data_IF_514055453201
#
_entry.id   IF_514055453201
#
_cell.length_a   1.000
_cell.length_b   1.000
_cell.length_c   1.000
_cell.angle_alpha   90.00
_cell.angle_beta   90.00
_cell.angle_gamma   90.00
#
_symmetry.space_group_name_H-M   'P 1'
#
loop_
_entity.id
_entity.type
_entity.pdbx_description
1 polymer ?
#
# COMPACT_ATOMS: atom_id res chain seq x y z
N UNK A 1 -13.29 15.53 -21.99
CA UNK A 1 -12.50 14.27 -21.39
C UNK A 1 -12.24 14.91 -19.88
N UNK A 2 -11.76 16.19 -19.34
CA UNK A 2 -12.29 16.15 -17.93
C UNK A 2 -13.48 16.09 -17.22
N UNK A 3 -14.62 16.40 -17.91
CA UNK A 3 -15.93 15.85 -17.33
C UNK A 3 -15.81 14.90 -16.92
N UNK A 4 -15.82 13.74 -18.21
CA UNK A 4 -15.89 12.24 -17.88
C UNK A 4 -15.07 11.95 -16.54
N UNK A 5 -13.82 12.18 -16.80
CA UNK A 5 -13.27 12.03 -15.58
C UNK A 5 -12.92 12.20 -13.99
N UNK A 6 -14.18 13.20 -14.14
CA UNK A 6 -14.50 13.63 -12.90
C UNK A 6 -15.99 12.78 -12.15
N UNK A 7 -16.52 12.83 -13.33
CA UNK A 7 -18.24 11.70 -13.04
C UNK A 7 -17.34 10.26 -12.59
N UNK A 8 -16.50 10.04 -13.52
CA UNK A 8 -16.08 8.93 -12.86
C UNK A 8 -15.08 8.54 -11.51
N UNK A 9 -14.56 9.70 -11.28
CA UNK A 9 -14.14 9.98 -9.77
C UNK A 9 -15.17 10.36 -8.90
N UNK A 10 -16.69 10.67 -9.21
CA UNK A 10 -17.63 11.18 -8.27
C UNK A 10 -18.00 9.59 -8.03
N UNK A 11 -18.25 9.34 -9.00
CA UNK A 11 -18.66 7.35 -8.75
C UNK A 11 -18.17 6.58 -7.94
N UNK A 12 -16.32 6.54 -8.19
CA UNK A 12 -15.53 5.54 -7.33
C UNK A 12 -16.01 6.16 -5.52
N UNK A 13 -16.08 7.89 -5.18
CA UNK A 13 -15.90 8.11 -4.46
C UNK A 13 -17.42 7.59 -3.43
N UNK A 14 -18.26 7.87 -4.32
CA UNK A 14 -19.78 7.13 -3.82
C UNK A 14 -19.58 6.09 -3.74
N UNK A 15 -19.21 4.93 -4.39
CA UNK A 15 -18.91 3.99 -4.04
C UNK A 15 -17.63 3.59 -2.79
N UNK A 16 -16.89 3.91 -2.56
CA UNK A 16 -15.92 4.33 -1.35
C UNK A 16 -16.84 4.36 0.01
N UNK A 17 -17.27 5.82 -0.06
CA UNK A 17 -18.26 5.94 0.81
C UNK A 17 -18.96 5.11 1.70
N UNK A 18 -19.74 3.89 0.18
CA UNK A 18 -20.86 3.21 0.85
C UNK A 18 -20.13 2.12 0.96
N UNK A 19 -18.83 1.42 0.99
CA UNK A 19 -17.97 0.58 0.99
C UNK A 19 -18.10 0.62 2.83
N UNK A 20 -17.34 2.01 3.11
CA UNK A 20 -17.30 2.31 4.92
C UNK A 20 -18.45 1.88 5.45
N UNK A 21 -19.39 2.63 4.92
CA UNK A 21 -21.01 2.42 5.55
C UNK A 21 -21.35 1.57 5.91
N UNK A 22 -21.06 -0.04 4.81
CA UNK A 22 -21.08 -1.03 5.10
C UNK A 22 -20.55 -1.90 6.14
N UNK A 23 -19.30 -1.35 6.23
CA UNK A 23 -18.22 -1.88 6.54
C UNK A 23 -18.63 -1.99 8.28
N UNK A 24 -18.56 -0.69 9.08
CA UNK A 24 -19.44 -0.57 9.82
C UNK A 24 -20.80 -1.35 10.28
N UNK A 25 -21.54 -1.35 9.99
CA UNK A 25 -22.65 -2.49 9.77
C UNK A 25 -22.09 -3.92 10.01
N UNK A 26 -20.80 -4.24 9.97
CA UNK A 26 -20.44 -5.46 9.98
C UNK A 26 -20.65 -6.34 8.71
N UNK A 27 -21.11 -6.26 7.50
CA UNK A 27 -21.29 -6.90 6.51
C UNK A 27 -20.08 -6.73 5.72
N UNK A 28 -19.28 -6.95 5.88
CA UNK A 28 -17.89 -6.80 5.66
C UNK A 28 -17.59 -7.39 3.81
N UNK A 29 -18.10 -8.66 3.91
CA UNK A 29 -18.08 -9.05 2.17
C UNK A 29 -18.37 -8.05 1.37
N UNK A 30 -19.61 -7.51 1.89
CA UNK A 30 -20.37 -6.72 0.85
C UNK A 30 -19.82 -5.42 0.98
N UNK A 31 -18.94 -4.37 2.34
CA UNK A 31 -18.34 -3.64 1.72
C UNK A 31 -16.74 -3.92 0.70
N UNK A 32 -16.64 -5.51 0.87
CA UNK A 32 -15.14 -6.07 -0.13
C UNK A 32 -15.79 -5.34 -1.72
N UNK A 33 -17.04 -5.65 -2.30
CA UNK A 33 -17.61 -5.65 -3.22
C UNK A 33 -17.42 -3.96 -3.57
N UNK A 34 -18.44 -3.36 -2.84
CA UNK A 34 -18.38 -2.20 -3.07
C UNK A 34 -17.30 -1.22 -3.21
N UNK A 35 -15.84 -1.70 -2.15
CA UNK A 35 -14.96 -0.85 -2.72
C UNK A 35 -14.02 -1.68 -4.40
N UNK A 36 -14.23 -3.06 -4.45
CA UNK A 36 -14.23 -2.91 -6.01
C UNK A 36 -14.37 -2.72 -6.81
N UNK A 37 -16.06 -1.84 -6.49
CA UNK A 37 -16.70 -0.89 -7.57
C UNK A 37 -16.15 0.61 -7.52
N UNK A 38 -16.00 0.34 -6.19
CA UNK A 38 -15.03 1.86 -6.90
C UNK A 38 -13.74 1.98 -7.63
N UNK A 39 -13.08 0.81 -7.37
CA UNK A 39 -11.61 0.57 -8.03
C UNK A 39 -11.80 0.25 -9.43
N UNK A 40 -13.13 0.30 -9.67
CA UNK A 40 -12.93 0.19 -11.43
C UNK A 40 -13.10 1.09 -12.24
N UNK A 41 -13.49 2.59 -11.43
CA UNK A 41 -13.76 3.40 -11.89
C UNK A 41 -12.34 4.90 -11.61
N UNK A 42 -11.44 4.00 -10.14
CA UNK A 42 -10.52 4.64 -10.06
C UNK A 42 -9.61 3.64 -9.56
N UNK A 43 -8.98 2.74 -10.48
CA UNK A 43 -8.30 1.78 -10.62
C UNK A 43 -6.56 2.01 -9.70
N UNK A 44 -6.32 3.19 -9.37
CA UNK A 44 -5.16 3.44 -8.85
C UNK A 44 -5.22 4.24 -7.63
N UNK A 45 -6.64 4.24 -6.87
CA UNK A 45 -6.89 5.29 -5.73
C UNK A 45 -6.09 4.07 -4.41
N UNK A 46 -5.24 4.56 -4.23
CA UNK A 46 -4.45 3.56 -3.32
C UNK A 46 -5.25 4.00 -1.79
N UNK A 47 -5.55 5.82 -1.48
CA UNK A 47 -5.47 5.96 -0.20
C UNK A 47 -6.77 5.38 -0.23
N UNK A 48 -8.18 5.64 -0.99
CA UNK A 48 -9.94 5.94 -0.45
C UNK A 48 -10.03 4.29 -0.80
N UNK A 49 -9.32 3.55 -1.67
CA UNK A 49 -9.68 2.45 -1.82
C UNK A 49 -9.30 0.99 -1.38
N UNK A 50 -7.91 1.01 -2.20
CA UNK A 50 -7.31 -0.06 -1.84
C UNK A 50 -6.69 -0.48 -0.64
N UNK A 51 -6.37 0.83 0.17
CA UNK A 51 -5.81 0.56 1.68
C UNK A 51 -6.70 0.38 2.73
N UNK A 52 -8.08 1.03 2.43
CA UNK A 52 -8.98 0.51 3.01
C UNK A 52 -9.43 -0.81 3.22
N UNK A 53 -9.92 -1.23 2.06
CA UNK A 53 -10.39 -2.73 1.45
C UNK A 53 -8.98 -4.14 2.11
N UNK A 54 -7.82 -3.19 2.05
CA UNK A 54 -7.08 -4.38 2.63
C UNK A 54 -7.16 -4.71 3.93
N UNK A 55 -6.79 -3.42 4.80
CA UNK A 55 -7.28 -2.97 6.23
C UNK A 55 -8.58 -3.91 6.88
N UNK A 56 -9.77 -3.98 5.97
CA UNK A 56 -10.68 -4.69 6.10
C UNK A 56 -10.70 -5.98 5.82
N UNK A 57 -9.67 -6.51 4.70
CA UNK A 57 -9.62 -8.20 4.61
C UNK A 57 -8.60 -8.89 6.24
N UNK A 58 -7.70 -7.60 6.38
CA UNK A 58 -6.84 -8.36 7.53
C UNK A 58 -7.61 -8.30 9.24
N UNK A 59 -8.87 -6.86 9.10
CA UNK A 59 -9.83 -7.23 10.13
C UNK A 59 -10.86 -8.52 9.77
N UNK A 60 -11.35 -8.93 9.02
CA UNK A 60 -11.85 -9.99 8.68
C UNK A 60 -11.44 -11.28 8.85
N UNK A 61 -10.36 -11.36 8.52
CA UNK A 61 -9.34 -12.55 8.88
C UNK A 61 -9.04 -12.99 10.54
N UNK A 62 -8.78 -11.68 11.01
CA UNK A 62 -8.35 -11.62 12.01
C UNK A 62 -9.83 -12.39 13.11
N UNK A 63 -10.98 -12.01 12.17
CA UNK A 63 -12.46 -12.80 13.23
C UNK A 63 -12.51 -14.27 12.49
N UNK A 64 -11.81 -14.57 11.58
CA UNK A 64 -12.38 -16.06 11.41
C UNK A 64 -13.19 -15.63 10.04
N UNK A 65 -12.81 -14.76 9.00
CA UNK A 65 -13.55 -14.75 8.05
C UNK A 65 -13.22 -16.29 7.18
N UNK A 66 -13.81 -16.81 6.10
CA UNK A 66 -14.07 -17.92 5.31
C UNK A 66 -13.31 -17.27 4.40
N UNK A 67 -12.17 -18.15 4.10
CA UNK A 67 -11.58 -18.00 2.43
C UNK A 67 -12.67 -18.50 1.82
N UNK A 68 -11.86 -18.14 -0.03
CA UNK A 68 -12.64 -18.11 -0.97
C UNK A 68 -13.02 -19.16 -1.48
N UNK A 69 -14.24 -20.00 -1.35
CA UNK A 69 -15.07 -20.57 -2.32
C UNK A 69 -14.46 -21.36 -3.15
N UNK A 70 -14.53 -22.96 -4.06
CA UNK A 70 -14.23 -23.03 -5.14
C UNK A 70 -14.41 -22.17 -6.48
N UNK A 71 -16.06 -22.01 -5.93
CA UNK A 71 -17.33 -21.16 -7.05
C UNK A 71 -16.15 -19.52 -7.10
N UNK A 72 -15.95 -18.89 -6.04
CA UNK A 72 -15.08 -17.95 -6.00
C UNK A 72 -14.12 -17.61 -7.20
N UNK A 73 -12.93 -18.47 -6.62
CA UNK A 73 -11.80 -18.93 -7.14
C UNK A 73 -12.00 -18.88 -8.69
N UNK A 74 -13.01 -20.14 -9.01
CA UNK A 74 -13.18 -20.18 -10.78
C UNK A 74 -13.61 -18.67 -11.23
N UNK A 75 -14.20 -18.06 -10.86
CA UNK A 75 -15.21 -17.06 -11.00
C UNK A 75 -13.89 -15.68 -11.43
N UNK A 76 -13.30 -15.21 -10.08
CA UNK A 76 -11.95 -14.38 -10.18
C UNK A 76 -11.02 -14.92 -11.34
N UNK A 77 -10.75 -16.30 -11.48
CA UNK A 77 -9.55 -16.40 -12.36
C UNK A 77 -9.79 -16.03 -13.91
N UNK A 78 -10.35 -15.38 -14.76
CA UNK A 78 -11.37 -14.81 -15.74
C UNK A 78 -11.39 -13.38 -16.49
N UNK A 79 -10.29 -13.11 -15.77
CA UNK A 79 -10.18 -11.75 -15.96
C UNK A 79 -9.15 -11.30 -17.19
N UNK A 80 -9.78 -10.60 -18.41
CA UNK A 80 -9.32 -10.63 -19.32
C UNK A 80 -8.49 -9.31 -19.90
N UNK A 81 -8.33 -8.05 -18.73
CA UNK A 81 -7.77 -6.79 -19.13
C UNK A 81 -7.06 -7.00 -17.81
N UNK A 82 -6.13 -6.04 -17.51
CA UNK A 82 -4.92 -5.61 -16.30
C UNK A 82 -5.78 -5.16 -15.47
N UNK A 83 -7.29 -4.52 -15.98
CA UNK A 83 -7.85 -4.04 -14.46
C UNK A 83 -8.66 -5.30 -14.16
N UNK A 84 -9.11 -5.82 -14.71
CA UNK A 84 -10.17 -7.16 -14.38
C UNK A 84 -9.18 -8.61 -13.11
N UNK A 85 -7.88 -8.37 -14.08
CA UNK A 85 -6.87 -9.20 -13.58
C UNK A 85 -6.61 -8.53 -11.83
N UNK A 86 -6.33 -7.68 -12.20
CA UNK A 86 -5.39 -7.09 -10.11
C UNK A 86 -6.96 -7.33 -9.51
N UNK A 87 -8.20 -6.39 -9.75
CA UNK A 87 -9.78 -6.34 -9.14
C UNK A 87 -9.98 -8.32 -8.75
N UNK A 88 -10.05 -8.99 -9.12
CA UNK A 88 -10.47 -10.30 -8.87
C UNK A 88 -8.75 -10.90 -8.23
N UNK A 89 -8.25 -10.52 -8.40
CA UNK A 89 -6.87 -10.75 -8.03
C UNK A 89 -6.59 -10.01 -6.31
N UNK A 90 -6.99 -9.05 -5.84
CA UNK A 90 -7.62 -7.95 -4.69
C UNK A 90 -9.06 -8.86 -4.22
N UNK A 91 -9.78 -9.24 -4.93
CA UNK A 91 -11.33 -10.04 -4.12
C UNK A 91 -10.66 -11.21 -3.50
N UNK A 92 -9.50 -12.26 -4.35
CA UNK A 92 -9.02 -13.38 -3.82
C UNK A 92 -8.17 -12.77 -2.39
N UNK A 93 -7.63 -11.66 -2.67
CA UNK A 93 -6.36 -11.68 -1.22
C UNK A 93 -7.11 -10.59 -0.52
N UNK A 94 -8.36 -9.82 -0.34
CA UNK A 94 -9.43 -9.66 0.60
C UNK A 94 -10.25 -10.60 0.96
N UNK A 95 -10.27 -12.25 1.44
CA UNK A 95 -10.71 -13.54 1.50
C UNK A 95 -9.74 -13.83 2.23
N UNK A 96 -8.56 -13.56 1.36
CA UNK A 96 -7.48 -14.83 2.30
C UNK A 96 -6.29 -13.61 2.10
N UNK A 97 -6.23 -13.13 3.01
CA UNK A 97 -4.71 -12.30 2.91
C UNK A 97 -3.48 -13.36 3.09
N UNK A 98 -3.56 -13.97 3.50
CA UNK A 98 -2.12 -14.95 3.89
C UNK A 98 -2.07 -15.68 2.82
N UNK A 99 -2.77 -15.78 1.57
CA UNK A 99 -2.13 -16.46 0.32
C UNK A 99 -1.64 -15.38 -0.81
N UNK A 100 -0.05 -15.15 -0.28
CA UNK A 100 0.96 -14.38 -1.28
C UNK A 100 0.35 -14.41 -2.82
N UNK A 101 0.45 -16.13 -3.39
CA UNK A 101 0.20 -15.70 -4.58
C UNK A 101 -1.39 -14.74 -5.24
N UNK A 102 -2.19 -14.61 -4.22
CA UNK A 102 -3.18 -13.48 -4.69
C UNK A 102 -2.61 -12.13 -5.01
N UNK A 103 -1.53 -11.45 -4.06
CA UNK A 103 -0.70 -10.11 -3.95
C UNK A 103 0.02 -10.16 -5.20
N UNK A 104 0.53 -11.44 -5.11
CA UNK A 104 1.26 -11.44 -6.61
C UNK A 104 0.97 -11.35 -7.85
N UNK A 105 -0.51 -11.82 -8.09
CA UNK A 105 -1.51 -11.86 -9.24
C UNK A 105 -2.01 -10.10 -9.44
N UNK A 106 -2.18 -9.89 -8.29
CA UNK A 106 -2.35 -8.15 -8.12
C UNK A 106 -1.37 -7.36 -8.27
N UNK A 107 -0.48 -7.58 -8.17
CA UNK A 107 1.17 -6.86 -8.70
C UNK A 107 0.95 -6.98 -10.39
N UNK A 108 1.09 -8.22 -10.40
CA UNK A 108 0.78 -8.15 -12.26
C UNK A 108 -0.13 -7.44 -12.95
N UNK A 109 -1.31 -7.87 -12.62
CA UNK A 109 -2.29 -6.99 -13.12
C UNK A 109 -1.84 -5.24 -12.73
N UNK A 110 -1.54 -4.85 -11.61
CA UNK A 110 -1.79 -3.45 -11.43
C UNK A 110 -0.54 -3.06 -12.50
N UNK A 111 0.96 -3.63 -12.58
CA UNK A 111 1.64 -3.41 -13.08
C UNK A 111 1.38 -3.20 -14.49
N UNK A 112 0.95 -4.23 -15.39
CA UNK A 112 -0.07 -4.05 -16.53
C UNK A 112 -1.03 -3.37 -17.05
N UNK A 113 -1.62 -2.90 -16.36
CA UNK A 113 -2.83 -1.93 -16.15
C UNK A 113 -1.79 -0.38 -16.16
N UNK A 114 -0.87 0.06 -15.47
CA UNK A 114 -0.10 1.12 -15.46
C UNK A 114 -0.53 1.89 -14.05
N UNK A 115 -1.11 0.94 -13.23
CA UNK A 115 -1.54 1.89 -11.64
C UNK A 115 -0.49 1.92 -10.66
N UNK A 116 0.58 2.74 -11.35
CA UNK A 116 1.83 2.88 -10.69
C UNK A 116 1.39 3.39 -8.75
N UNK A 117 0.57 3.74 -8.42
CA UNK A 117 0.64 4.00 -6.84
C UNK A 117 0.16 2.29 -6.48
N UNK A 118 -0.67 1.88 -6.91
CA UNK A 118 -1.35 0.45 -6.19
C UNK A 118 -0.53 -0.79 -6.56
N UNK A 119 0.58 -0.73 -7.66
CA UNK A 119 1.53 -1.75 -8.06
C UNK A 119 3.14 -1.49 -6.87
N UNK A 120 3.45 -0.19 -6.75
CA UNK A 120 4.26 0.42 -5.86
C UNK A 120 3.76 -0.02 -4.08
N UNK A 121 2.54 0.06 -4.10
CA UNK A 121 2.07 -0.47 -2.75
C UNK A 121 2.06 -1.82 -2.29
N UNK A 122 1.31 -2.06 -3.72
CA UNK A 122 1.70 -3.86 -3.37
C UNK A 122 2.43 -5.24 -3.33
N UNK A 123 4.07 -4.28 -4.34
CA UNK A 123 5.20 -4.73 -4.49
C UNK A 123 5.84 -4.57 -3.68
N UNK A 124 5.67 -3.24 -2.14
CA UNK A 124 6.03 -3.21 -1.04
C UNK A 124 5.60 -4.20 0.01
N UNK A 125 4.80 -4.75 -0.35
CA UNK A 125 4.16 -5.62 0.46
C UNK A 125 4.14 -7.09 -0.01
N UNK A 126 4.12 -7.02 -1.08
CA UNK A 126 4.92 -8.56 -1.34
C UNK A 126 6.15 -9.05 -0.95
N UNK A 127 7.45 -7.64 -1.00
CA UNK A 127 8.65 -8.02 -0.62
C UNK A 127 8.94 -8.08 0.66
N UNK A 128 7.76 -6.95 1.36
CA UNK A 128 8.19 -7.36 3.20
C UNK A 128 8.03 -8.76 3.63
N UNK A 129 6.74 -9.31 3.19
CA UNK A 129 5.58 -10.43 3.24
C UNK A 129 6.73 -11.85 3.02
N UNK A 130 7.67 -11.56 1.68
CA UNK A 130 8.75 -13.07 1.25
C UNK A 130 9.78 -12.42 2.38
N UNK A 131 10.14 -11.73 2.65
CA UNK A 131 11.70 -11.41 3.26
C UNK A 131 11.37 -11.69 4.29
N UNK A 132 10.18 -11.99 5.59
CA UNK A 132 9.83 -12.26 6.79
C UNK A 132 9.30 -13.88 6.36
N UNK A 133 9.50 -14.36 5.42
CA UNK A 133 8.58 -15.82 5.49
C UNK A 133 9.90 -16.31 5.97
N UNK A 134 9.42 -17.90 6.38
CA UNK A 134 10.46 -19.14 6.87
C UNK A 134 11.10 -19.68 5.36
N UNK A 135 10.39 -19.71 4.64
CA UNK A 135 11.15 -20.13 3.26
C UNK A 135 10.49 -19.04 2.32
N UNK A 136 11.74 -18.07 2.17
CA UNK A 136 11.46 -16.78 1.02
C UNK A 136 11.40 -17.72 -0.52
N UNK A 137 11.00 -17.23 -1.37
CA UNK A 137 10.53 -17.61 -2.68
C UNK A 137 11.78 -16.24 -3.47
N UNK A 138 12.59 -17.32 -4.18
CA UNK A 138 13.08 -16.78 -5.17
C UNK A 138 12.49 -16.18 -6.49
N UNK A 139 11.78 -17.15 -6.75
CA UNK A 139 10.27 -16.32 -7.96
C UNK A 139 10.03 -15.38 -7.64
N UNK A 140 9.61 -15.22 -6.17
CA UNK A 140 8.73 -13.71 -5.75
C UNK A 140 9.64 -12.78 -6.02
N UNK A 141 11.29 -13.31 -5.82
CA UNK A 141 11.99 -12.01 -5.87
C UNK A 141 12.16 -11.34 -7.35
N UNK A 142 12.32 -12.37 -8.12
CA UNK A 142 12.18 -11.81 -9.28
C UNK A 142 10.76 -11.22 -10.07
N UNK A 143 10.23 -11.79 -9.42
CA UNK A 143 8.73 -11.11 -9.79
C UNK A 143 8.81 -9.98 -9.41
N UNK A 144 8.92 -9.35 -7.86
CA UNK A 144 9.45 -7.71 -7.76
C UNK A 144 10.54 -7.43 -8.46
N UNK A 145 11.53 -7.71 -8.65
CA UNK A 145 12.53 -7.15 -9.35
C UNK A 145 11.71 -6.63 -10.98
N UNK A 146 10.87 -7.33 -11.85
CA UNK A 146 10.85 -7.28 -12.49
C UNK A 146 9.66 -6.06 -12.62
N UNK A 147 9.03 -6.41 -11.56
CA UNK A 147 7.77 -4.87 -11.47
C UNK A 147 8.87 -3.88 -11.07
N UNK A 148 9.69 -3.55 -9.99
CA UNK A 148 10.34 -2.41 -9.86
C UNK A 148 11.02 -2.12 -10.82
N UNK A 149 11.58 -2.47 -11.69
CA UNK A 149 11.92 -2.34 -12.98
C UNK A 149 11.16 -1.65 -13.69
N UNK A 150 9.86 -2.15 -13.69
CA UNK A 150 8.79 -1.42 -15.13
C UNK A 150 8.00 -0.08 -14.14
N UNK A 151 8.42 -0.13 -13.14
CA UNK A 151 8.00 1.02 -12.21
C UNK A 151 9.24 2.33 -12.55
N UNK A 152 10.12 2.25 -12.54
CA UNK A 152 11.43 3.37 -12.35
C UNK A 152 12.07 2.97 -11.18
N UNK A 153 11.72 1.95 -10.38
CA UNK A 153 12.44 1.66 -9.02
C UNK A 153 13.54 0.69 -8.97
N UNK A 154 14.69 1.39 -9.92
CA UNK A 154 15.87 0.40 -9.63
C UNK A 154 16.37 0.32 -8.43
N UNK A 155 16.51 1.59 -7.46
CA UNK A 155 17.30 0.56 -6.60
C UNK A 155 16.56 -0.41 -5.41
N UNK A 156 14.70 -0.39 -5.31
CA UNK A 156 14.39 -1.59 -5.41
C UNK A 156 14.72 -2.86 -6.06
N UNK A 157 14.43 -2.75 -7.23
CA UNK A 157 14.70 -3.79 -8.40
C UNK A 157 16.15 -4.43 -8.22
N UNK A 158 17.20 -3.50 -7.70
CA UNK A 158 18.19 -4.13 -7.51
C UNK A 158 18.49 -5.05 -5.73
N UNK A 159 17.80 -4.63 -5.23
CA UNK A 159 17.62 -5.26 -3.86
C UNK A 159 16.70 -6.20 -3.88
N UNK A 160 15.60 -6.27 -4.86
CA UNK A 160 14.94 -7.88 -5.02
C UNK A 160 16.13 -9.26 -5.55
N UNK A 161 16.51 -8.45 -6.79
CA UNK A 161 17.23 -8.89 -7.92
C UNK A 161 18.94 -9.45 -6.23
N UNK A 162 19.36 -8.66 -5.67
CA UNK A 162 20.26 -8.99 -4.89
C UNK A 162 19.87 -10.46 -3.77
N UNK A 163 18.27 -10.05 -3.53
CA UNK A 163 17.72 -11.54 -2.69
C UNK A 163 17.70 -12.08 -3.11
N UNK A 164 17.34 -12.40 -4.50
CA UNK A 164 17.18 -13.53 -5.50
C UNK A 164 18.85 -14.27 -5.53
N UNK A 165 19.69 -13.77 -6.12
CA UNK A 165 20.92 -14.17 -5.95
C UNK A 165 21.35 -14.58 -4.90
N UNK A 166 21.02 -14.40 -4.08
CA UNK A 166 21.61 -14.55 -2.18
C UNK A 166 21.19 -16.21 -2.43
N UNK A 167 20.27 -16.01 -2.39
CA UNK A 167 19.20 -17.50 -2.35
C UNK A 167 19.36 -18.84 -3.62
N UNK A 168 20.09 -18.24 -4.61
CA UNK A 168 20.99 -19.00 -5.52
C UNK A 168 22.26 -18.37 -6.28
N UNK A 169 22.83 -18.39 -5.74
CA UNK A 169 24.53 -18.26 -5.83
C UNK A 169 25.33 -18.78 -6.90
N UNK A 170 24.47 -20.23 -7.13
CA UNK A 170 25.32 -20.59 -8.48
C UNK A 170 24.46 -20.21 -10.14
N UNK A 171 23.04 -19.44 -9.84
CA UNK A 171 22.58 -18.64 -11.09
C UNK A 171 23.26 -17.31 -11.19
N UNK A 172 23.94 -17.58 -12.26
CA UNK A 172 24.89 -16.76 -13.06
C UNK A 172 23.88 -15.76 -13.99
N UNK A 173 22.87 -16.24 -14.79
CA UNK A 173 22.22 -15.61 -15.05
C UNK A 173 21.22 -13.95 -14.13
N UNK A 174 21.13 -14.36 -13.08
CA UNK A 174 20.51 -13.24 -11.65
C UNK A 174 21.60 -12.98 -11.16
N UNK A 175 23.01 -12.96 -11.44
CA UNK A 175 24.45 -12.42 -10.90
C UNK A 175 24.34 -11.60 -11.95
N UNK A 176 24.52 -11.67 -13.43
CA UNK A 176 24.31 -11.08 -14.81
C UNK A 176 23.65 -9.98 -14.96
N UNK A 177 21.93 -10.18 -14.53
CA UNK A 177 20.74 -9.20 -14.32
C UNK A 177 21.37 -8.20 -13.55
N UNK A 178 21.56 -8.45 -11.14
CA UNK A 178 22.60 -7.71 -11.01
C UNK A 178 23.16 -6.66 -11.45
N UNK A 179 24.17 -6.87 -12.06
CA UNK A 179 25.11 -5.59 -12.92
C UNK A 179 24.38 -4.86 -13.31
N UNK A 180 23.65 -5.52 -14.59
CA UNK A 180 22.98 -4.52 -15.32
C UNK A 180 22.50 -3.72 -14.62
N UNK A 181 21.21 -4.37 -13.55
CA UNK A 181 20.40 -3.17 -12.88
C UNK A 181 20.97 -2.50 -12.14
N UNK A 182 22.39 -2.48 -11.90
CA UNK A 182 22.78 -2.00 -10.94
C UNK A 182 24.20 -0.52 -11.95
N UNK A 183 24.17 -0.92 -13.15
CA UNK A 183 24.52 -0.04 -14.16
C UNK A 183 23.11 0.84 -14.72
N UNK A 184 22.20 0.38 -14.80
CA UNK A 184 20.96 0.82 -14.91
C UNK A 184 20.72 2.40 -13.79
N UNK A 185 20.89 1.98 -12.93
CA UNK A 185 20.40 2.69 -11.54
C UNK A 185 21.39 3.83 -11.35
N UNK A 186 22.38 3.45 -11.85
CA UNK A 186 24.02 4.39 -12.09
C UNK A 186 23.73 5.56 -13.17
N UNK A 187 23.10 4.96 -14.00
CA UNK A 187 22.45 5.95 -15.46
C UNK A 187 21.30 6.51 -15.16
N UNK A 188 20.83 6.11 -14.57
CA UNK A 188 19.32 6.84 -13.99
C UNK A 188 19.73 7.70 -13.18
N UNK A 189 20.74 7.88 -11.73
CA UNK A 189 21.26 8.67 -11.08
C UNK A 189 22.13 9.71 -12.01
N UNK A 190 22.62 9.60 -13.03
CA UNK A 190 23.51 10.39 -13.42
C UNK A 190 22.79 10.93 -14.45
N UNK A 191 21.81 10.87 -14.73
CA UNK A 191 20.90 11.88 -15.64
C UNK A 191 19.90 12.71 -14.87
N UNK A 192 19.91 12.27 -13.90
CA UNK A 192 19.36 13.13 -12.07
C UNK A 192 20.08 14.15 -12.21
N UNK A 193 21.18 13.79 -11.67
CA UNK A 193 22.31 15.00 -11.40
C UNK A 193 22.73 15.94 -12.49
N UNK A 194 22.10 15.64 -14.01
CA UNK A 194 22.00 16.99 -14.94
C UNK A 194 21.10 17.73 -14.77
N UNK A 195 20.09 17.04 -14.10
CA UNK A 195 18.76 17.96 -14.78
C UNK A 195 18.31 18.79 -13.41
N UNK A 196 18.80 18.35 -12.02
CA UNK A 196 18.70 19.38 -11.21
C UNK A 196 17.19 19.56 -10.40
N UNK A 197 16.02 18.81 -11.09
CA UNK A 197 14.74 18.77 -10.88
C UNK A 197 14.72 17.55 -9.43
N UNK A 198 15.32 16.87 -9.76
CA UNK A 198 15.31 15.94 -8.51
C UNK A 198 15.23 16.25 -6.57
N UNK A 199 16.44 16.69 -7.03
CA UNK A 199 16.46 17.64 -5.54
C UNK A 199 14.61 18.41 -4.67
N UNK A 200 14.12 18.77 -6.11
CA UNK A 200 13.08 19.44 -5.50
C UNK A 200 11.68 18.37 -5.62
N UNK A 201 11.88 16.88 -6.31
CA UNK A 201 10.74 16.57 -6.51
C UNK A 201 10.95 15.68 -5.15
N UNK A 202 12.05 15.30 -4.60
CA UNK A 202 12.57 14.16 -3.10
C UNK A 202 12.17 15.55 -2.07
N UNK A 203 12.12 16.61 -1.74
CA UNK A 203 11.72 17.40 -0.77
C UNK A 203 10.35 17.92 -0.66
N UNK A 204 9.62 18.14 -1.84
CA UNK A 204 8.32 17.96 -2.09
C UNK A 204 7.09 16.31 -1.33
N UNK A 205 8.10 15.21 -1.71
CA UNK A 205 7.50 14.33 -1.68
C UNK A 205 7.86 13.95 0.16
N UNK A 206 8.96 14.37 0.43
CA UNK A 206 9.42 13.68 2.07
C UNK A 206 8.60 14.82 2.70
N UNK A 207 7.84 16.09 2.24
CA UNK A 207 7.40 17.35 2.85
C UNK A 207 5.60 16.72 2.87
N UNK A 208 4.91 15.95 1.50
CA UNK A 208 3.89 15.35 1.57
C UNK A 208 3.88 14.15 2.33
N UNK A 209 4.66 13.44 2.25
CA UNK A 209 4.98 12.05 3.40
C UNK A 209 4.72 12.89 4.57
N UNK A 210 5.41 13.66 5.11
CA UNK A 210 5.26 14.06 6.30
C UNK A 210 4.26 14.46 6.84
N UNK A 211 3.75 15.54 6.18
CA UNK A 211 2.04 15.97 6.44
C UNK A 211 1.01 14.86 6.20
N UNK A 212 0.96 13.91 5.00
CA UNK A 212 0.51 12.77 5.61
C UNK A 212 0.58 11.78 6.77
N UNK A 213 1.89 11.55 6.82
CA UNK A 213 2.13 11.06 8.30
C UNK A 213 1.44 11.39 9.41
N UNK A 214 1.82 12.78 9.83
CA UNK A 214 1.16 13.94 10.61
C UNK A 214 -0.42 13.80 10.50
N UNK A 215 -0.81 13.28 9.61
CA UNK A 215 -2.50 13.00 9.69
C UNK A 215 -3.02 11.47 9.82
N UNK A 216 -1.73 10.87 9.28
CA UNK A 216 -2.21 9.05 9.53
C UNK A 216 -1.99 8.46 10.63
N UNK A 217 -1.87 9.79 12.00
CA UNK A 217 -1.66 9.25 13.24
C UNK A 217 -2.93 9.22 14.03
N UNK A 218 -3.89 8.13 13.07
CA UNK A 218 -5.08 7.64 13.59
C UNK A 218 -4.44 7.51 15.14
N UNK A 219 -5.07 8.16 16.59
CA UNK A 219 -4.65 8.51 18.11
C UNK A 219 -5.46 7.65 18.18
N UNK A 220 -4.39 6.22 18.64
CA UNK A 220 -5.24 5.22 19.20
C UNK A 220 -5.99 5.12 20.53
N UNK A 221 -6.79 4.64 21.06
CA UNK A 221 -7.05 5.56 22.57
C UNK A 221 -6.23 5.42 23.40
N UNK A 222 -4.89 4.32 23.71
CA UNK A 222 -3.89 4.47 24.70
C UNK A 222 -3.44 5.59 24.24
N UNK A 223 -3.22 6.36 23.30
CA UNK A 223 -2.43 6.97 22.88
C UNK A 223 -2.21 8.20 22.89
N UNK A 224 -3.96 8.21 23.47
CA UNK A 224 -4.69 9.99 23.60
C UNK A 224 -4.74 9.63 25.00
N UNK A 225 -4.49 8.91 26.36
CA UNK A 225 -4.69 8.67 27.22
C UNK A 225 -3.12 9.21 27.75
N UNK A 226 -2.14 8.22 27.20
CA UNK A 226 -1.01 8.92 27.61
C UNK A 226 -0.43 10.01 27.09
N UNK A 227 -0.75 10.92 26.18
CA UNK A 227 -0.89 12.32 25.44
C UNK A 227 -1.07 12.76 26.70
N UNK A 228 -2.25 12.68 27.32
CA UNK A 228 -2.94 13.62 28.34
C UNK A 228 -2.21 13.30 29.78
N UNK A 229 -1.46 12.38 30.33
CA UNK A 229 -0.83 12.18 31.20
C UNK A 229 0.26 12.74 31.20
N UNK A 230 0.87 13.09 29.78
CA UNK A 230 2.24 13.27 30.04
C UNK A 230 2.19 15.37 29.49
N UNK A 231 1.27 15.88 29.25
CA UNK A 231 0.52 16.47 29.57
C UNK A 231 0.37 17.47 30.65
N UNK A 232 -0.59 16.81 31.98
CA UNK A 232 -0.63 16.71 33.18
C UNK A 232 1.26 17.15 33.58
N UNK A 233 2.01 16.41 33.48
CA UNK A 233 2.86 16.31 34.26
C UNK A 233 3.82 17.44 33.59
N UNK A 234 3.66 18.04 32.36
CA UNK A 234 4.41 19.49 32.33
C UNK A 234 3.81 20.58 32.84
N UNK A 235 2.50 20.24 32.91
CA UNK A 235 1.66 21.75 33.88
C UNK A 235 2.28 21.36 35.27
N UNK A 236 2.74 20.30 35.71
CA UNK A 236 2.73 20.20 37.21
C UNK A 236 3.69 20.37 37.38
N UNK A 237 4.68 20.50 36.52
CA UNK A 237 6.10 20.74 36.79
C UNK A 237 6.32 22.58 36.34
N UNK A 238 5.83 23.02 35.53
CA UNK A 238 5.92 24.60 35.13
C UNK A 238 4.19 25.03 34.86
N UNK A 239 3.39 25.38 35.77
CA UNK A 239 2.09 25.78 35.64
C UNK A 239 2.00 27.01 35.05
N UNK A 240 2.91 28.25 34.70
CA UNK A 240 2.65 29.23 34.29
C UNK A 240 3.10 29.40 32.45
N UNK A 241 3.43 27.96 32.54
CA UNK A 241 3.65 28.37 30.41
C UNK A 241 2.56 28.21 30.26
N UNK A 242 2.05 29.19 29.25
CA UNK A 242 0.70 29.12 28.47
C UNK A 242 0.69 28.24 27.55
N UNK A 243 1.90 27.66 27.14
CA UNK A 243 1.98 26.68 25.91
C UNK A 243 1.22 25.12 26.59
N UNK A 244 2.10 25.21 28.01
CA UNK A 244 1.82 23.92 28.64
C UNK A 244 0.34 23.32 28.71
N UNK A 245 -0.54 24.59 29.54
CA UNK A 245 -2.21 25.08 29.60
C UNK A 245 -2.60 24.46 28.03
N UNK A 246 -2.56 25.36 27.13
CA UNK A 246 -2.66 24.84 25.39
C UNK A 246 -2.61 23.40 25.15
N UNK A 247 -1.21 22.83 25.56
CA UNK A 247 -1.26 21.04 25.19
C UNK A 247 -1.95 20.16 25.60
N UNK A 248 -2.48 20.70 27.24
CA UNK A 248 -3.18 19.73 28.31
C UNK A 248 -4.70 20.16 27.65
N UNK A 249 -5.00 21.32 26.94
CA UNK A 249 -6.59 21.89 26.37
C UNK A 249 -6.72 21.27 25.26
N UNK A 250 -5.90 20.65 24.07
CA UNK A 250 -5.64 19.88 22.91
C UNK A 250 -5.33 18.87 23.02
N UNK A 251 -5.03 17.80 24.31
CA UNK A 251 -4.96 16.55 24.48
C UNK A 251 -6.12 16.42 25.00
N UNK A 252 -6.65 16.87 25.82
CA UNK A 252 -8.10 16.50 26.60
C UNK A 252 -9.31 16.61 25.25
N UNK A 253 -9.07 17.48 24.42
CA UNK A 253 -10.04 17.77 23.34
C UNK A 253 -9.83 16.72 22.34
N UNK A 254 -8.81 15.67 22.41
CA UNK A 254 -9.02 14.84 21.45
C UNK A 254 -9.09 13.52 22.36
N UNK A 255 -9.61 13.12 23.32
CA UNK A 255 -10.62 12.26 23.88
C UNK A 255 -12.11 12.18 24.28
N UNK A 256 -12.14 13.23 23.51
CA UNK A 256 -14.06 13.51 23.17
C UNK A 256 -14.04 12.69 21.74
#
# INVERSE_FOLDING_TARGET
MPEEDSQALAKAKAFFEKARKVAETNNVDYAIDMYLQGLRYSPDALEEGHLPLCELALQRQGRGGKKPSMVEKMKHMRGKTPLEQMLNAEYLFAKDPEHLPHAEEMLKGAVAGGYNKTATWIANLVFQTNNVATKPSVKTYILLKDSYAALGQFDKAVVACQRAARLRPEDGDLADEFKNLSAELTMARGKYDQEGDFRKAIKDREGQEKLHAQASVVKTEDYRITAVEDARKKIAQNPNIAANIFNLADALSGLE
#
